data_IF_556039856301
#
_entry.id   IF_556039856301
#
_cell.length_a   1.000
_cell.length_b   1.000
_cell.length_c   1.000
_cell.angle_alpha   90.00
_cell.angle_beta   90.00
_cell.angle_gamma   90.00
#
_symmetry.space_group_name_H-M   'P 1'
#
loop_
_entity.id
_entity.type
_entity.pdbx_description
1 polymer ?
#
# COMPACT_ATOMS: atom_id res chain seq x y z
N UNK A 1 -9.07 14.44 5.36
CA UNK A 1 -9.74 12.85 5.44
C UNK A 1 -10.68 12.77 5.78
N UNK A 2 -11.38 13.41 7.49
CA UNK A 2 -12.62 13.53 7.81
C UNK A 2 -13.70 13.65 6.52
N UNK A 3 -13.34 14.18 5.91
CA UNK A 3 -14.68 15.26 4.88
C UNK A 3 -14.54 14.52 3.53
N UNK A 4 -13.81 13.29 3.40
CA UNK A 4 -13.67 12.33 2.26
C UNK A 4 -15.17 11.89 2.57
N UNK A 5 -15.77 11.34 1.37
CA UNK A 5 -16.76 10.62 1.29
C UNK A 5 -16.62 8.66 1.75
N UNK A 6 -17.79 8.59 2.35
CA UNK A 6 -18.01 7.11 3.32
C UNK A 6 -17.74 6.14 2.14
N UNK A 7 -16.47 5.40 2.61
CA UNK A 7 -16.35 4.06 2.41
C UNK A 7 -16.08 2.86 2.76
N UNK A 8 -15.28 2.31 2.49
CA UNK A 8 -14.67 0.59 3.11
C UNK A 8 -13.50 0.11 2.60
N UNK A 9 -13.12 -0.59 3.22
CA UNK A 9 -11.88 -1.77 2.56
C UNK A 9 -11.42 -2.97 2.82
N UNK A 10 -11.52 -3.27 1.77
CA UNK A 10 -11.33 -5.38 2.26
C UNK A 10 -10.22 -5.97 2.00
N UNK A 11 -9.74 -6.67 2.84
CA UNK A 11 -8.61 -7.66 2.43
C UNK A 11 -8.89 -9.24 1.92
N UNK A 12 -8.51 -9.20 0.01
CA UNK A 12 -8.77 -10.34 -0.35
C UNK A 12 -7.24 -11.07 -0.28
N UNK A 13 -7.71 -12.66 0.12
CA UNK A 13 -6.37 -13.78 0.14
C UNK A 13 -6.44 -14.91 -0.79
N UNK A 14 -5.64 -15.09 -1.51
CA UNK A 14 -5.30 -16.43 -2.52
C UNK A 14 -6.52 -16.15 -3.83
N UNK A 15 -5.93 -14.97 -4.30
CA UNK A 15 -6.17 -14.71 -5.95
C UNK A 15 -5.05 -13.51 -6.34
N UNK A 16 -4.58 -13.65 -7.94
CA UNK A 16 -3.67 -13.00 -7.90
C UNK A 16 -4.37 -11.27 -8.00
N UNK A 17 -3.25 -10.56 -8.54
CA UNK A 17 -3.64 -8.92 -8.48
C UNK A 17 -4.29 -8.89 -9.47
N UNK A 18 -3.84 -9.70 -10.53
CA UNK A 18 -4.47 -8.87 -11.83
C UNK A 18 -6.54 -9.63 -11.97
N UNK A 19 -6.45 -10.93 -11.87
CA UNK A 19 -7.75 -11.12 -11.33
C UNK A 19 -8.40 -10.54 -10.06
N UNK A 20 -8.15 -9.72 -9.25
CA UNK A 20 -8.76 -9.02 -7.89
C UNK A 20 -8.98 -7.70 -9.28
N UNK A 21 -7.93 -7.19 -9.94
CA UNK A 21 -8.25 -6.00 -10.36
C UNK A 21 -9.34 -5.67 -11.66
N UNK A 22 -9.08 -7.18 -12.19
CA UNK A 22 -10.37 -7.27 -13.16
C UNK A 22 -11.99 -7.16 -12.70
N UNK A 23 -11.80 -8.16 -11.29
CA UNK A 23 -13.20 -8.14 -10.37
C UNK A 23 -13.61 -6.96 -10.07
N UNK A 24 -12.47 -6.18 -10.01
CA UNK A 24 -13.09 -4.57 -9.16
C UNK A 24 -13.41 -3.73 -10.45
N UNK A 25 -13.01 -3.83 -11.17
CA UNK A 25 -13.33 -3.13 -12.84
C UNK A 25 -15.42 -3.67 -13.07
N UNK A 26 -15.24 -5.33 -12.95
CA UNK A 26 -16.90 -6.13 -13.03
C UNK A 26 -17.34 -5.31 -12.26
N UNK A 27 -17.23 -5.23 -10.38
CA UNK A 27 -18.02 -4.57 -9.64
C UNK A 27 -18.46 -3.46 -9.78
N UNK A 28 -17.61 -2.53 -10.22
CA UNK A 28 -17.60 -0.91 -10.71
C UNK A 28 -18.65 -0.79 -11.98
N UNK A 29 -18.44 -1.26 -13.12
CA UNK A 29 -19.43 -1.40 -14.31
C UNK A 29 -20.53 -0.97 -13.76
N UNK A 30 -21.35 -0.21 -14.85
CA UNK A 30 -22.67 0.08 -14.57
C UNK A 30 -23.37 0.74 -13.57
N UNK A 31 -22.80 0.79 -12.58
CA UNK A 31 -23.01 1.58 -11.63
C UNK A 31 -22.03 2.85 -11.38
N UNK A 32 -22.70 3.91 -10.10
CA UNK A 32 -22.14 5.00 -9.78
C UNK A 32 -21.61 4.79 -8.37
N UNK A 33 -20.95 3.35 -8.26
CA UNK A 33 -20.59 2.85 -6.98
C UNK A 33 -19.37 2.41 -7.83
N UNK A 34 -17.75 2.68 -7.42
CA UNK A 34 -16.47 2.56 -7.96
C UNK A 34 -15.76 1.30 -6.56
N UNK A 35 -15.10 0.57 -7.28
CA UNK A 35 -14.00 -0.11 -6.18
C UNK A 35 -12.65 -0.49 -7.19
N UNK A 36 -11.71 -0.40 -6.10
CA UNK A 36 -10.17 -0.50 -6.84
C UNK A 36 -9.14 -1.14 -6.08
N UNK A 37 -7.85 -1.96 -6.43
CA UNK A 37 -6.90 -2.34 -5.53
C UNK A 37 -6.42 -0.95 -5.01
N UNK A 38 -6.04 -1.50 -3.39
CA UNK A 38 -5.92 -0.02 -2.92
C UNK A 38 -4.42 -0.39 -2.63
N UNK A 39 -4.24 -1.38 -1.69
CA UNK A 39 -2.74 -1.73 -1.60
C UNK A 39 -2.39 -3.60 -2.12
N UNK A 40 -1.08 -3.94 -2.56
CA UNK A 40 -0.70 -5.09 -3.35
C UNK A 40 0.23 -5.31 -2.12
N UNK A 41 -0.26 -5.91 -1.39
CA UNK A 41 0.89 -6.20 0.13
C UNK A 41 1.40 -7.41 -0.07
N UNK A 42 1.24 -8.64 -1.04
CA UNK A 42 1.91 -9.87 -1.35
C UNK A 42 1.62 -10.58 -2.73
N UNK A 43 2.07 -11.55 -3.10
CA UNK A 43 1.30 -11.97 -4.79
C UNK A 43 0.12 -12.58 -4.07
N UNK A 44 -0.18 -13.07 -2.90
CA UNK A 44 -1.66 -13.75 -2.76
C UNK A 44 -2.58 -12.68 -1.86
N UNK A 45 -2.11 -11.39 -1.71
CA UNK A 45 -2.87 -10.50 -0.88
C UNK A 45 -2.88 -9.43 -1.10
N UNK A 46 -4.29 -8.87 -1.74
CA UNK A 46 -4.65 -7.56 -2.01
C UNK A 46 -5.99 -7.24 -1.08
N UNK A 47 -5.77 -5.52 -0.65
CA UNK A 47 -6.78 -4.85 -0.23
C UNK A 47 -7.43 -3.96 -1.66
N UNK A 48 -8.53 -4.23 -1.74
CA UNK A 48 -9.62 -3.29 -2.65
C UNK A 48 -10.27 -2.53 -1.48
N UNK A 49 -10.50 -1.14 -2.41
CA UNK A 49 -11.04 0.11 -1.32
C UNK A 49 -11.80 0.69 -2.85
N UNK A 50 -13.56 1.15 -1.92
CA UNK A 50 -13.78 2.20 -2.77
C UNK A 50 -15.52 1.96 -1.90
N UNK A 51 -16.28 2.70 -2.87
CA UNK A 51 -17.74 2.55 -2.34
C UNK A 51 -18.33 1.15 -1.68
N UNK A 52 -19.10 1.37 -0.40
CA UNK A 52 -19.48 -0.38 0.35
C UNK A 52 -19.90 -1.26 -0.25
N UNK A 53 -20.65 -0.97 -1.35
CA UNK A 53 -21.89 -1.69 -2.13
C UNK A 53 -21.24 -2.07 -3.12
N UNK A 54 -19.86 -1.28 -3.60
CA UNK A 54 -19.14 -1.74 -4.93
C UNK A 54 -18.15 -2.95 -4.06
N UNK A 55 -17.14 -2.08 -3.37
CA UNK A 55 -16.28 -3.86 -2.16
C UNK A 55 -17.31 -4.62 -1.55
N UNK A 56 -18.41 -4.60 -1.55
CA UNK A 56 -19.69 -5.75 -1.15
C UNK A 56 -19.50 -6.64 -2.35
N UNK A 57 -20.09 -5.88 -3.35
CA UNK A 57 -20.45 -6.94 -4.61
C UNK A 57 -18.83 -7.51 -5.03
N UNK A 58 -17.78 -7.03 -5.01
CA UNK A 58 -16.32 -7.51 -5.17
C UNK A 58 -15.35 -8.50 -4.63
N UNK A 59 -16.16 -8.68 -2.98
CA UNK A 59 -16.15 -9.28 -2.34
C UNK A 59 -16.99 -10.52 -2.59
N UNK A 60 -18.24 -10.33 -3.32
CA UNK A 60 -18.92 -11.97 -2.94
C UNK A 60 -18.33 -12.47 -4.42
N UNK A 61 -17.84 -11.61 -5.58
CA UNK A 61 -16.98 -12.26 -6.74
C UNK A 61 -15.82 -12.70 -6.17
N UNK A 62 -15.10 -11.92 -5.65
CA UNK A 62 -13.64 -12.87 -5.46
C UNK A 62 -13.84 -14.60 -4.42
N UNK A 63 -14.49 -14.25 -3.82
CA UNK A 63 -14.99 -15.96 -2.94
C UNK A 63 -15.73 -16.59 -4.05
N UNK A 64 -16.72 -15.93 -5.50
CA UNK A 64 -16.99 -17.32 -6.61
C UNK A 64 -15.63 -17.71 -7.30
N UNK A 65 -14.36 -16.90 -7.24
CA UNK A 65 -13.56 -17.18 -8.25
C UNK A 65 -12.43 -17.61 -7.57
N UNK A 66 -12.87 -18.12 -6.33
CA UNK A 66 -11.68 -19.34 -5.17
C UNK A 66 -10.98 -18.48 -4.48
N UNK A 67 -11.21 -16.89 -4.28
CA UNK A 67 -10.64 -16.45 -2.98
C UNK A 67 -10.59 -17.40 -1.62
N UNK A 68 -9.91 -17.57 -1.04
CA UNK A 68 -9.35 -18.06 0.26
C UNK A 68 -10.00 -17.70 1.95
N UNK A 69 -10.00 -16.18 1.27
CA UNK A 69 -10.75 -15.39 2.44
C UNK A 69 -11.02 -14.01 1.87
N UNK A 70 -12.12 -13.13 2.21
CA UNK A 70 -12.24 -11.85 2.23
C UNK A 70 -12.72 -10.77 3.70
N UNK A 71 -12.17 -10.35 3.95
CA UNK A 71 -12.20 -9.14 5.04
C UNK A 71 -12.20 -8.45 5.05
N UNK A 72 -13.45 -7.81 5.56
CA UNK A 72 -13.86 -6.40 5.59
C UNK A 72 -12.94 -5.97 6.73
N UNK A 73 -12.09 -4.71 6.95
CA UNK A 73 -11.66 -3.79 7.23
C UNK A 73 -12.50 -2.98 8.03
N UNK A 74 -11.91 -2.73 9.64
CA UNK A 74 -12.69 -1.64 10.35
C UNK A 74 -12.43 -0.61 9.89
N UNK A 75 -12.78 0.23 9.12
CA UNK A 75 -12.18 1.42 8.68
C UNK A 75 -13.69 1.88 7.68
N UNK A 76 -13.73 3.65 7.98
CA UNK A 76 -14.53 4.11 7.59
C UNK A 76 -14.26 5.06 6.00
N UNK A 77 -13.50 5.40 5.88
CA UNK A 77 -12.70 5.72 4.31
C UNK A 77 -12.17 5.21 3.89
N UNK A 78 -12.31 4.76 2.77
CA UNK A 78 -11.74 4.49 1.04
C UNK A 78 -10.29 4.84 0.82
N UNK A 79 -9.46 4.89 2.14
CA UNK A 79 -7.98 5.00 1.23
C UNK A 79 -7.42 4.36 0.48
N UNK A 80 -6.76 5.15 -0.43
CA UNK A 80 -5.85 4.94 -1.80
C UNK A 80 -7.05 4.28 -3.23
N UNK A 81 -8.25 5.38 -3.10
CA UNK A 81 -8.89 4.76 -3.96
C UNK A 81 -9.22 6.61 -4.47
N UNK A 82 -10.23 6.57 -6.05
CA UNK A 82 -10.96 7.82 -6.36
C UNK A 82 -11.64 8.51 -5.18
N UNK A 83 -12.46 7.64 -4.36
CA UNK A 83 -12.94 8.36 -3.21
C UNK A 83 -12.08 9.67 -2.75
N UNK A 84 -10.69 9.25 -2.64
CA UNK A 84 -9.96 10.15 -1.81
C UNK A 84 -9.39 11.57 -2.49
N UNK A 85 -9.96 12.14 -4.19
CA UNK A 85 -9.31 12.91 -4.97
C UNK A 85 -9.75 13.53 -4.26
N UNK A 86 -11.09 14.26 -3.88
CA UNK A 86 -11.10 15.37 -3.48
C UNK A 86 -10.14 16.08 -2.12
N UNK A 87 -9.81 15.53 -1.46
CA UNK A 87 -9.09 14.97 -0.17
C UNK A 87 -8.04 15.41 -0.88
N UNK A 88 -7.50 14.59 -1.89
CA UNK A 88 -6.15 15.16 -2.64
C UNK A 88 -5.49 16.04 -3.04
N UNK A 89 -6.56 16.95 -3.77
CA UNK A 89 -6.85 18.24 -4.42
C UNK A 89 -6.68 18.94 -2.97
N UNK A 90 -6.88 18.85 -2.18
CA UNK A 90 -7.43 19.79 -0.96
C UNK A 90 -5.22 19.82 -0.23
N UNK A 91 -5.07 18.44 -0.02
CA UNK A 91 -3.90 18.16 0.46
C UNK A 91 -2.86 19.00 -0.64
N UNK A 92 -2.93 18.96 -1.91
CA UNK A 92 -2.26 19.53 -3.07
C UNK A 92 -1.66 20.92 -3.05
N UNK A 93 -2.76 21.74 -2.42
CA UNK A 93 -2.56 23.03 -2.09
C UNK A 93 -1.61 23.31 -0.84
N UNK A 94 -1.70 22.53 0.01
CA UNK A 94 -0.57 22.66 1.53
C UNK A 94 0.64 21.84 1.14
N UNK A 95 0.87 21.27 -0.08
CA UNK A 95 2.35 20.47 -0.64
C UNK A 95 2.54 21.80 -1.27
N UNK A 96 1.70 22.45 -2.05
CA UNK A 96 2.64 23.51 -2.66
C UNK A 96 3.33 24.62 -1.79
N UNK A 97 2.46 25.08 -0.93
CA UNK A 97 2.60 26.18 0.15
C UNK A 97 4.28 25.56 1.76
N UNK A 98 4.02 24.38 1.33
CA UNK A 98 4.99 23.31 2.20
C UNK A 98 6.91 23.85 1.67
N UNK A 99 7.66 24.50 2.56
CA UNK A 99 9.07 23.93 2.04
C UNK A 99 9.75 22.60 2.18
N UNK A 100 10.32 21.82 1.20
CA UNK A 100 10.57 21.08 0.95
C UNK A 100 12.07 21.14 0.64
N UNK A 101 13.44 20.11 1.12
CA UNK A 101 14.10 20.22 1.01
C UNK A 101 14.51 18.53 -0.40
N UNK A 102 15.79 18.51 -0.97
CA UNK A 102 15.89 17.16 -1.65
C UNK A 102 16.10 16.14 -0.41
N UNK A 103 16.06 15.24 -0.54
CA UNK A 103 16.67 14.30 0.48
C UNK A 103 17.85 13.54 0.49
N UNK A 104 18.83 13.64 1.68
CA UNK A 104 20.34 13.46 1.10
C UNK A 104 20.26 11.46 1.19
N UNK A 105 19.04 11.18 1.45
CA UNK A 105 18.85 9.83 0.67
C UNK A 105 17.61 9.12 -0.41
N UNK A 106 17.87 7.81 -0.98
CA UNK A 106 16.20 7.49 -1.84
C UNK A 106 15.28 7.44 -1.05
N UNK A 107 14.24 7.55 -1.25
CA UNK A 107 12.87 7.61 -1.11
C UNK A 107 12.31 7.11 -2.10
N UNK A 108 11.51 5.64 -1.83
CA UNK A 108 11.02 4.88 -2.95
C UNK A 108 9.27 4.94 -2.54
N UNK A 109 8.94 5.52 -2.96
CA UNK A 109 7.26 6.13 -2.92
C UNK A 109 6.20 5.13 -3.45
N UNK A 110 5.25 4.89 -2.47
CA UNK A 110 4.46 3.84 -2.83
C UNK A 110 3.40 3.85 -4.07
N UNK A 111 3.46 4.87 -4.56
CA UNK A 111 2.91 4.79 -6.09
C UNK A 111 3.18 4.55 -6.97
N UNK A 112 4.67 4.87 -7.07
CA UNK A 112 5.57 4.52 -8.15
C UNK A 112 6.09 2.56 -7.76
N UNK A 113 6.95 2.68 -6.31
CA UNK A 113 7.71 1.81 -6.17
C UNK A 113 9.60 1.80 -6.45
N UNK A 114 9.37 3.37 -6.69
CA UNK A 114 10.76 3.60 -7.32
C UNK A 114 11.20 4.84 -6.55
N UNK A 115 12.57 5.36 -6.73
CA UNK A 115 12.78 6.79 -5.99
C UNK A 115 12.71 7.49 -6.84
N UNK A 116 12.26 8.87 -6.17
CA UNK A 116 11.89 10.32 -6.71
C UNK A 116 12.94 10.78 -7.23
N UNK A 117 13.06 11.92 -8.40
CA UNK A 117 13.75 12.23 -8.95
C UNK A 117 13.77 13.86 -9.05
N UNK A 118 13.27 14.26 -8.42
CA UNK A 118 12.80 15.58 -8.06
C UNK A 118 12.05 16.66 -6.53
N UNK A 119 12.35 17.31 -6.24
CA UNK A 119 10.93 17.77 -5.41
C UNK A 119 9.48 18.08 -6.07
N UNK A 120 9.58 18.28 -7.39
CA UNK A 120 7.63 18.08 -8.09
C UNK A 120 7.75 16.81 -7.99
N UNK A 121 8.37 16.04 -8.52
CA UNK A 121 7.91 14.22 -8.39
C UNK A 121 7.85 14.04 -6.47
N UNK A 122 8.27 14.29 -5.71
CA UNK A 122 8.01 14.03 -4.60
C UNK A 122 6.46 14.64 -4.07
N UNK A 123 6.41 15.75 -4.43
CA UNK A 123 5.22 16.68 -4.00
C UNK A 123 4.21 15.62 -5.20
N UNK A 124 4.12 15.24 -6.42
CA UNK A 124 2.74 14.98 -6.90
C UNK A 124 2.87 13.52 -6.28
N UNK A 125 3.66 12.53 -5.88
CA UNK A 125 3.51 11.17 -5.52
C UNK A 125 3.21 11.19 -3.76
N UNK A 126 3.54 12.32 -3.28
CA UNK A 126 2.96 12.60 -2.00
C UNK A 126 1.59 12.64 -2.16
N UNK A 127 0.98 13.80 -3.25
CA UNK A 127 -0.67 13.19 -3.84
C UNK A 127 -1.19 12.58 -3.89
N UNK A 128 -0.62 12.03 -4.94
CA UNK A 128 -1.50 10.86 -5.67
C UNK A 128 -1.24 9.91 -4.89
N UNK A 129 -0.51 9.56 -3.62
CA UNK A 129 -0.77 8.07 -3.25
C UNK A 129 -2.13 8.07 -1.87
N UNK A 130 -2.94 9.37 -1.61
CA UNK A 130 -3.98 9.11 -1.45
C UNK A 130 -5.52 8.54 -1.95
N UNK A 131 -5.10 8.31 -3.60
CA UNK A 131 -6.16 7.64 -4.69
C UNK A 131 -5.75 6.59 -5.20
N UNK A 132 -4.15 6.21 -4.84
CA UNK A 132 -3.61 5.55 -5.86
C UNK A 132 -3.21 4.42 -5.28
N UNK A 133 -3.08 2.87 -5.42
CA UNK A 133 -2.59 1.68 -5.02
C UNK A 133 -1.05 1.86 -4.49
N UNK A 134 -1.17 1.50 -2.86
CA UNK A 134 0.41 1.10 -2.53
C UNK A 134 0.95 -0.59 -3.24
N UNK A 135 1.85 -0.09 -3.83
CA UNK A 135 3.05 -1.27 -4.90
C UNK A 135 4.07 -1.75 -3.85
N UNK A 136 3.10 -2.09 -3.06
CA UNK A 136 4.17 -2.76 -2.06
C UNK A 136 4.74 -3.87 -2.46
N UNK A 137 4.39 -4.55 -3.18
CA UNK A 137 4.98 -5.95 -4.23
C UNK A 137 6.31 -5.95 -5.01
N UNK A 138 6.12 -4.63 -5.64
CA UNK A 138 7.15 -3.97 -6.59
C UNK A 138 8.40 -3.25 -5.60
N UNK A 139 7.95 -2.93 -4.69
CA UNK A 139 8.67 -2.10 -3.39
C UNK A 139 9.36 -3.41 -3.07
N UNK A 140 9.24 -4.37 -2.47
CA UNK A 140 9.78 -5.43 -2.13
C UNK A 140 10.48 -5.98 -2.89
N UNK A 141 9.93 -6.02 -3.98
CA UNK A 141 11.21 -6.93 -5.73
C UNK A 141 11.99 -5.98 -5.52
N UNK A 142 12.39 -4.47 -5.71
CA UNK A 142 13.30 -3.80 -5.79
C UNK A 142 13.69 -3.46 -4.64
N UNK A 143 13.70 -3.19 -3.63
CA UNK A 143 14.77 -3.67 -2.50
C UNK A 143 15.12 -4.68 -2.10
N UNK A 144 14.40 -5.74 -2.77
CA UNK A 144 15.61 -7.28 -2.91
C UNK A 144 16.80 -7.40 -3.55
N UNK A 145 16.98 -6.32 -4.00
CA UNK A 145 17.81 -6.23 -5.13
C UNK A 145 19.28 -5.56 -4.78
N UNK A 146 18.64 -4.63 -3.14
CA UNK A 146 20.00 -3.59 -2.86
C UNK A 146 21.02 -4.71 -1.92
N UNK A 147 20.49 -5.88 -1.58
CA UNK A 147 21.72 -6.87 -1.00
C UNK A 147 21.67 -5.99 0.60
N UNK A 148 20.95 -5.34 1.13
CA UNK A 148 20.76 -4.55 2.09
C UNK A 148 20.06 -5.01 3.46
N UNK A 149 20.58 -4.92 4.64
CA UNK A 149 19.71 -4.86 5.85
C UNK A 149 18.12 -4.31 5.82
N UNK A 150 16.76 -4.61 6.02
CA UNK A 150 15.74 -4.00 5.95
C UNK A 150 15.04 -3.55 7.23
N UNK A 151 15.28 -2.51 7.87
CA UNK A 151 14.56 -1.97 9.37
C UNK A 151 13.44 -1.29 9.12
N UNK A 152 12.48 -2.26 9.89
CA UNK A 152 10.66 -1.37 10.07
C UNK A 152 11.12 -0.66 11.11
N UNK A 153 10.80 0.18 10.68
CA UNK A 153 11.08 1.59 11.74
C UNK A 153 9.34 1.95 12.53
N UNK A 154 9.13 1.70 13.76
CA UNK A 154 7.55 1.81 14.26
C UNK A 154 7.41 0.95 15.42
N UNK A 155 6.26 0.87 15.71
CA UNK A 155 5.48 0.07 16.68
C UNK A 155 4.99 -0.61 15.78
N UNK A 156 5.25 -2.64 16.51
CA UNK A 156 4.69 -3.66 15.64
C UNK A 156 5.67 -4.24 14.96
N UNK A 157 4.82 -5.20 13.93
CA UNK A 157 5.94 -5.92 13.08
C UNK A 157 4.88 -6.15 11.98
N UNK A 158 4.25 -5.30 11.71
CA UNK A 158 3.26 -5.50 9.95
C UNK A 158 4.31 -5.16 8.94
N UNK A 159 4.92 -4.85 8.54
CA UNK A 159 5.86 -4.71 7.15
C UNK A 159 7.10 -5.82 7.64
N UNK A 160 7.56 -6.49 8.59
CA UNK A 160 7.86 -7.66 9.36
C UNK A 160 7.03 -9.01 8.41
N UNK A 161 5.97 -8.87 8.30
CA UNK A 161 4.74 -9.98 8.43
C UNK A 161 4.67 -9.78 6.68
N UNK A 162 4.93 -8.69 6.28
CA UNK A 162 4.77 -8.54 4.40
C UNK A 162 5.96 -8.86 4.20
N UNK A 163 7.10 -8.24 4.84
CA UNK A 163 8.44 -8.87 4.08
C UNK A 163 8.60 -10.31 4.10
N UNK A 164 8.57 -10.95 4.85
CA UNK A 164 7.95 -12.42 4.77
C UNK A 164 6.86 -12.75 3.87
N UNK A 165 5.54 -12.31 3.72
CA UNK A 165 5.02 -12.59 2.76
C UNK A 165 5.22 -12.29 1.44
N UNK A 166 6.29 -11.58 1.04
CA UNK A 166 6.80 -11.05 -0.65
C UNK A 166 8.41 -12.09 -0.42
N UNK A 167 8.66 -13.10 0.74
CA UNK A 167 9.91 -13.69 0.98
C UNK A 167 11.36 -13.48 0.59
N UNK A 168 10.90 -11.89 0.92
CA UNK A 168 12.35 -11.25 1.56
C UNK A 168 12.82 -11.53 2.97
N UNK A 169 14.18 -11.90 3.33
CA UNK A 169 15.32 -12.06 4.29
C UNK A 169 16.04 -10.94 4.72
N UNK A 170 17.13 -11.36 5.88
CA UNK A 170 17.40 -9.62 6.46
C UNK A 170 16.69 -8.63 6.68
N UNK A 171 15.23 -8.67 7.08
CA UNK A 171 15.06 -7.92 8.23
C UNK A 171 14.66 -7.77 9.57
N UNK A 172 14.44 -6.63 10.27
CA UNK A 172 14.62 -6.44 11.42
C UNK A 172 13.58 -5.29 11.74
N UNK A 173 13.08 -5.10 13.24
CA UNK A 173 12.22 -4.57 13.24
C UNK A 173 12.42 -4.07 14.82
N UNK A 174 12.49 -2.74 14.92
CA UNK A 174 13.10 -2.10 15.97
C UNK A 174 12.41 -2.38 17.30
N UNK A 175 11.17 -2.88 16.98
CA UNK A 175 10.30 -3.50 17.81
C UNK A 175 10.86 -4.41 18.86
N UNK A 176 11.89 -5.34 17.86
CA UNK A 176 12.16 -6.40 18.83
C UNK A 176 13.46 -6.23 20.22
N UNK A 177 12.99 -6.77 21.08
CA UNK A 177 14.15 -6.79 22.11
C UNK A 177 15.71 -7.00 21.85
N UNK A 178 16.04 -7.85 20.95
CA UNK A 178 17.10 -8.28 20.85
C UNK A 178 17.48 -7.20 19.58
N UNK A 179 16.91 -6.25 19.27
CA UNK A 179 17.24 -5.45 17.63
C UNK A 179 18.67 -5.18 17.50
N UNK A 180 19.54 -4.42 18.65
CA UNK A 180 20.58 -4.09 18.55
C UNK A 180 21.51 -5.11 18.65
N UNK A 181 21.43 -6.34 18.71
CA UNK A 181 22.18 -7.73 18.96
C UNK A 181 22.42 -8.26 17.38
N UNK A 182 20.96 -8.17 16.81
CA UNK A 182 20.70 -8.49 15.85
C UNK A 182 21.39 -7.90 14.52
N UNK A 183 20.83 -7.03 14.41
CA UNK A 183 21.57 -5.61 13.47
C UNK A 183 22.56 -5.84 13.46
N UNK A 184 23.55 -5.82 14.41
CA UNK A 184 24.89 -5.62 14.47
C UNK A 184 25.89 -6.77 13.86
N UNK A 185 25.19 -8.61 14.44
CA UNK A 185 25.11 -9.11 13.44
C UNK A 185 25.49 -9.66 12.39
N UNK A 186 24.23 -9.11 11.76
CA UNK A 186 23.81 -9.22 10.10
C UNK A 186 25.33 -7.89 9.67
N UNK A 187 25.44 -6.78 10.22
CA UNK A 187 26.62 -5.33 9.87
C UNK A 187 28.06 -6.06 9.62
N UNK A 188 28.90 -6.67 10.45
CA UNK A 188 29.74 -7.91 10.48
C UNK A 188 30.14 -8.40 9.30
N UNK A 189 28.68 -9.21 8.52
CA UNK A 189 29.38 -9.75 7.73
C UNK A 189 29.10 -8.86 6.03
N UNK A 190 28.99 -7.67 5.92
CA UNK A 190 28.87 -6.96 5.06
C UNK A 190 30.43 -6.29 4.75
#
# INVERSE_FOLDING_TARGET
MEQAPKGTMSAIMGLGQDTIADICETASNGTHSNVQCANLNSPNQTVISGHADAVDRAQDLCIKQGAKRSVKLNVSIASHSMLMLEAANAFKESLKAAEFSLPDMQIIHNVSAEPSSSLDDIRSLLNSQLYSPVRWVETCNLISTLDLPIIECGPGKVLSGLFKANKLENYFSVSDVDFYEKINLSLIHI
#
